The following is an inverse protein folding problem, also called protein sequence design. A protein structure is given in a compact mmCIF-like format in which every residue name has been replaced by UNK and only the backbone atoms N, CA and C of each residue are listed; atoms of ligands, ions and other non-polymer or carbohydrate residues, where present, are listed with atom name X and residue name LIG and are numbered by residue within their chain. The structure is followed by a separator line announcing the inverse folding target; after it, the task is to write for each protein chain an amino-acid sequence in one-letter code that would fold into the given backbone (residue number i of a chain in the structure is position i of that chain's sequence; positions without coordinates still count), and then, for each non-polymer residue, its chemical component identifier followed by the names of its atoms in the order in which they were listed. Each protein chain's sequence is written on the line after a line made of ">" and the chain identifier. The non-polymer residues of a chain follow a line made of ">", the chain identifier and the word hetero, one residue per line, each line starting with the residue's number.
data_IF_902995295964
#
_entry.id   IF_902995295964
#
_cell.length_a   1.000
_cell.length_b   1.000
_cell.length_c   1.000
_cell.angle_alpha   90.00
_cell.angle_beta   90.00
_cell.angle_gamma   90.00
#
_symmetry.space_group_name_H-M   'P 1'
#
loop_
_entity.id
_entity.type
_entity.pdbx_description
1 polymer ?
#
# COMPACT_ATOMS: atom_id res chain seq x y z
N UNK A 1 30.22 34.59 51.23
CA UNK A 1 30.14 34.17 49.59
C UNK A 1 29.15 32.54 49.26
N UNK A 2 27.87 32.84 49.03
CA UNK A 2 27.52 31.53 49.03
C UNK A 2 27.40 30.91 47.61
N UNK A 3 27.24 29.55 47.83
CA UNK A 3 27.86 29.00 46.87
C UNK A 3 26.63 28.43 45.67
N UNK A 4 27.56 29.08 44.01
CA UNK A 4 26.71 29.13 42.60
C UNK A 4 26.30 27.60 42.59
N UNK A 5 26.30 26.59 43.26
CA UNK A 5 25.92 25.09 43.11
C UNK A 5 25.02 25.16 42.65
N UNK A 6 23.70 25.73 43.70
CA UNK A 6 22.23 25.62 43.62
C UNK A 6 21.52 26.01 42.18
N UNK A 7 21.78 27.23 41.66
CA UNK A 7 21.44 27.67 40.37
C UNK A 7 21.79 27.38 39.23
N UNK A 8 22.85 26.36 39.50
CA UNK A 8 23.58 25.52 38.22
C UNK A 8 22.93 24.33 37.91
N UNK A 9 22.96 23.40 38.92
CA UNK A 9 21.52 22.30 39.04
C UNK A 9 19.91 22.88 38.71
N UNK A 10 19.62 24.12 39.46
CA UNK A 10 18.30 24.09 38.83
C UNK A 10 18.38 24.64 37.16
N UNK A 11 19.04 25.36 36.60
CA UNK A 11 18.98 25.74 35.29
C UNK A 11 19.66 24.15 34.23
N UNK A 12 20.05 23.47 34.33
CA UNK A 12 20.58 22.27 33.96
C UNK A 12 19.17 21.14 34.29
N UNK A 13 18.18 21.05 35.10
CA UNK A 13 16.92 20.19 34.91
C UNK A 13 16.28 21.15 34.30
N UNK A 14 15.88 22.46 34.14
CA UNK A 14 15.06 23.24 33.40
C UNK A 14 15.29 22.60 31.84
N UNK A 15 16.40 23.12 31.84
CA UNK A 15 17.39 22.37 30.19
C UNK A 15 16.72 21.46 29.95
N UNK A 16 17.50 20.16 30.79
CA UNK A 16 16.30 18.57 30.35
C UNK A 16 15.03 18.43 30.44
N UNK A 17 14.14 19.53 31.26
CA UNK A 17 13.01 18.94 30.96
C UNK A 17 12.62 19.83 29.81
N UNK A 18 13.04 20.75 29.03
CA UNK A 18 12.67 21.46 27.79
C UNK A 18 13.21 20.75 26.65
N UNK A 19 14.13 19.81 26.94
CA UNK A 19 14.50 19.14 25.81
C UNK A 19 13.74 17.87 25.60
N UNK A 20 13.29 16.91 26.37
CA UNK A 20 12.78 15.84 26.52
C UNK A 20 11.62 15.54 25.59
N UNK A 21 10.85 16.81 25.62
CA UNK A 21 9.63 16.36 24.70
C UNK A 21 9.60 16.89 23.24
N UNK A 22 11.18 17.88 22.84
CA UNK A 22 10.83 17.77 21.85
C UNK A 22 11.91 16.92 20.81
N UNK A 23 12.20 15.84 21.61
CA UNK A 23 12.93 14.47 21.27
C UNK A 23 11.63 13.36 20.89
N UNK A 24 10.76 13.51 21.73
CA UNK A 24 9.96 12.68 21.70
C UNK A 24 8.91 13.00 19.84
N UNK A 25 8.88 13.98 19.40
CA UNK A 25 8.55 14.76 18.23
C UNK A 25 8.97 14.28 17.48
N UNK A 26 10.45 13.56 17.02
CA UNK A 26 10.77 13.45 16.03
C UNK A 26 11.44 12.24 15.49
N UNK A 27 9.86 11.36 16.35
CA UNK A 27 10.23 9.52 16.20
C UNK A 27 9.01 9.55 15.64
N UNK A 28 8.08 10.22 14.69
CA UNK A 28 7.31 9.91 13.83
C UNK A 28 7.77 9.65 12.65
N UNK A 29 8.30 8.83 12.15
CA UNK A 29 9.03 8.02 11.19
C UNK A 29 7.49 7.53 10.31
N UNK A 30 7.20 8.33 9.82
CA UNK A 30 5.82 7.87 8.62
C UNK A 30 6.52 6.41 7.96
N UNK A 31 6.55 5.57 8.61
CA UNK A 31 6.38 4.12 7.65
C UNK A 31 5.55 4.15 6.77
N UNK A 32 5.28 5.09 5.58
CA UNK A 32 3.85 5.35 4.72
C UNK A 32 3.57 4.02 3.98
N UNK A 33 2.27 4.29 3.93
CA UNK A 33 1.45 3.27 3.29
C UNK A 33 2.59 2.86 2.06
N UNK A 34 2.76 1.70 1.58
CA UNK A 34 3.01 1.45 0.05
C UNK A 34 1.91 1.31 -1.07
N UNK A 35 1.25 2.35 -0.95
CA UNK A 35 0.59 2.81 -2.23
C UNK A 35 1.50 3.87 -2.90
N UNK A 36 1.12 3.94 -4.62
CA UNK A 36 1.51 4.89 -5.37
C UNK A 36 0.51 5.18 -6.11
N UNK A 37 0.64 6.46 -6.26
CA UNK A 37 -0.73 6.90 -6.82
C UNK A 37 0.02 7.79 -8.04
N UNK A 38 0.08 7.77 -9.51
CA UNK A 38 0.50 8.82 -10.21
C UNK A 38 -0.78 9.42 -11.81
N UNK A 39 -0.39 10.11 -11.92
CA UNK A 39 -1.88 10.94 -12.83
C UNK A 39 -0.99 11.95 -14.00
N UNK A 40 -1.92 11.45 -14.85
CA UNK A 40 -1.48 13.25 -15.83
C UNK A 40 -1.98 14.22 -15.72
N UNK A 41 -1.23 15.23 -14.80
CA UNK A 41 -1.83 16.61 -15.05
C UNK A 41 -2.73 17.05 -15.97
N UNK A 42 -2.07 17.08 -17.17
CA UNK A 42 -2.59 17.17 -19.06
C UNK A 42 -4.00 16.80 -19.01
N UNK A 43 -4.36 15.58 -18.73
CA UNK A 43 -5.50 14.69 -19.32
C UNK A 43 -6.80 16.06 -18.66
N UNK A 44 -7.83 16.02 -19.27
CA UNK A 44 -9.14 16.79 -19.02
C UNK A 44 -9.92 15.42 -18.27
N UNK A 45 -9.66 15.51 -17.03
CA UNK A 45 -10.78 14.92 -16.16
C UNK A 45 -12.33 15.28 -16.18
N UNK A 46 -12.47 16.69 -16.24
CA UNK A 46 -13.81 17.33 -17.04
C UNK A 46 -14.70 16.71 -17.58
N UNK A 47 -14.02 15.55 -18.56
CA UNK A 47 -14.54 14.87 -19.97
C UNK A 47 -15.13 13.83 -19.15
N UNK A 48 -15.09 12.95 -18.31
CA UNK A 48 -14.88 11.64 -17.71
C UNK A 48 -16.47 11.98 -17.23
N UNK A 49 -17.48 10.68 -17.67
CA UNK A 49 -18.51 10.80 -17.21
C UNK A 49 -19.03 9.15 -17.07
N UNK A 50 -18.48 8.14 -18.04
CA UNK A 50 -18.86 6.93 -17.82
C UNK A 50 -17.10 6.03 -18.00
N UNK A 51 -17.61 5.07 -17.44
CA UNK A 51 -16.54 3.75 -17.34
C UNK A 51 -16.43 1.89 -17.40
N UNK A 52 -15.88 1.53 -17.99
CA UNK A 52 -16.23 0.31 -18.24
C UNK A 52 -14.67 0.07 -17.16
N UNK A 53 -14.92 -1.66 -17.05
CA UNK A 53 -14.14 -2.42 -15.52
C UNK A 53 -13.67 -3.43 -16.50
N UNK A 54 -12.22 -3.46 -16.33
CA UNK A 54 -11.72 -4.55 -17.12
C UNK A 54 -10.57 -5.25 -16.36
N UNK A 55 -10.07 -6.87 -16.37
CA UNK A 55 -8.62 -7.05 -15.87
C UNK A 55 -7.98 -7.24 -17.09
N UNK A 56 -7.05 -7.12 -16.39
CA UNK A 56 -5.98 -7.02 -17.19
C UNK A 56 -5.19 -8.58 -17.38
N UNK A 57 -4.52 -9.18 -18.81
CA UNK A 57 -4.28 -10.47 -19.36
C UNK A 57 -3.35 -10.87 -18.71
N UNK A 58 -2.68 -10.22 -17.99
CA UNK A 58 -1.32 -10.58 -16.73
C UNK A 58 -1.60 -10.73 -15.45
N UNK A 59 -3.07 -10.55 -15.04
CA UNK A 59 -3.34 -10.40 -13.41
C UNK A 59 -3.42 -11.94 -13.35
N UNK A 60 -2.89 -11.99 -11.95
CA UNK A 60 -2.58 -13.60 -11.32
C UNK A 60 -3.49 -13.69 -9.67
N UNK A 61 -4.75 -14.03 -10.28
CA UNK A 61 -6.14 -13.57 -9.64
C UNK A 61 -7.28 -15.23 -9.96
N UNK A 62 -7.79 -15.45 -9.36
CA UNK A 62 -9.27 -16.26 -8.86
C UNK A 62 -10.26 -15.57 -9.68
N UNK A 63 -11.24 -16.46 -10.30
CA UNK A 63 -12.26 -15.83 -11.26
C UNK A 63 -13.12 -15.19 -9.77
N UNK A 64 -13.37 -15.57 -8.88
CA UNK A 64 -14.14 -15.24 -7.76
C UNK A 64 -13.40 -13.95 -6.99
N UNK A 65 -12.39 -13.62 -6.72
CA UNK A 65 -11.78 -12.85 -6.12
C UNK A 65 -11.37 -11.18 -7.48
N UNK A 66 -11.17 -11.86 -8.20
CA UNK A 66 -11.23 -10.83 -9.50
C UNK A 66 -12.82 -10.33 -9.54
N UNK A 67 -13.84 -10.86 -9.45
CA UNK A 67 -15.18 -10.57 -9.43
C UNK A 67 -15.71 -9.60 -8.39
N UNK A 68 -14.97 -9.60 -7.44
CA UNK A 68 -15.34 -9.09 -5.94
C UNK A 68 -14.48 -7.90 -6.50
N UNK A 69 -12.75 -7.85 -6.89
CA UNK A 69 -12.56 -6.17 -6.90
C UNK A 69 -13.02 -5.47 -8.13
N UNK A 70 -13.92 -6.46 -9.36
CA UNK A 70 -14.66 -5.71 -9.83
C UNK A 70 -15.61 -5.01 -9.91
N UNK A 71 -16.50 -5.64 -9.07
CA UNK A 71 -17.89 -4.98 -8.51
C UNK A 71 -17.25 -3.89 -7.22
N UNK A 72 -15.79 -4.02 -6.33
CA UNK A 72 -15.62 -3.08 -5.12
C UNK A 72 -15.52 -1.68 -6.61
N UNK A 73 -14.88 -1.78 -7.36
CA UNK A 73 -14.21 -0.45 -8.54
C UNK A 73 -15.52 -0.35 -8.87
N UNK A 74 -16.60 -0.62 -9.90
CA UNK A 74 -17.71 -0.41 -9.97
C UNK A 74 -18.36 0.04 -8.67
N UNK A 75 -18.95 0.02 -7.51
CA UNK A 75 -19.55 0.30 -6.90
C UNK A 75 -18.65 1.95 -6.10
N UNK A 76 -17.14 2.10 -6.45
CA UNK A 76 -16.66 2.83 -6.01
C UNK A 76 -16.78 4.00 -6.75
N UNK A 77 -16.65 3.62 -7.78
CA UNK A 77 -16.49 4.86 -8.95
C UNK A 77 -17.84 4.92 -9.06
N UNK A 78 -19.03 4.72 -9.12
CA UNK A 78 -20.35 5.09 -9.02
C UNK A 78 -20.66 6.03 -7.71
N UNK A 79 -20.14 5.75 -6.59
CA UNK A 79 -20.16 6.57 -5.43
C UNK A 79 -19.44 7.92 -5.41
N UNK A 80 -18.64 7.98 -6.54
CA UNK A 80 -18.13 8.96 -7.07
C UNK A 80 -18.67 9.96 -8.12
N UNK A 81 -19.89 9.37 -8.30
CA UNK A 81 -20.98 10.23 -9.42
C UNK A 81 -20.54 9.54 -10.84
N UNK A 82 -19.68 8.22 -11.21
CA UNK A 82 -19.26 8.11 -12.60
C UNK A 82 -20.27 7.00 -12.88
N UNK A 83 -20.86 6.35 -14.51
CA UNK A 83 -21.94 6.12 -14.87
C UNK A 83 -20.79 4.68 -15.10
N UNK A 84 -21.29 3.81 -14.45
CA UNK A 84 -20.78 2.08 -15.29
C UNK A 84 -21.37 1.40 -16.41
N UNK A 85 -20.35 1.51 -17.21
CA UNK A 85 -21.23 0.63 -18.67
C UNK A 85 -20.53 -0.61 -18.26
N UNK A 86 -22.11 -1.21 -19.45
CA UNK A 86 -21.39 -3.06 -19.69
C UNK A 86 -20.69 -3.15 -21.12
N UNK A 87 -20.32 -2.48 -21.41
CA UNK A 87 -19.79 -2.17 -22.96
C UNK A 87 -18.62 -1.29 -22.79
N UNK A 88 -16.79 -1.21 -23.42
CA UNK A 88 -16.35 -1.00 -23.48
C UNK A 88 -16.82 0.61 -24.47
N UNK A 89 -17.63 0.18 -25.62
CA UNK A 89 -18.00 1.32 -26.46
C UNK A 89 -18.44 2.68 -25.72
N UNK A 90 -19.04 2.24 -24.59
CA UNK A 90 -19.85 2.89 -23.64
C UNK A 90 -19.26 4.13 -23.58
N UNK A 91 -17.76 3.89 -22.61
CA UNK A 91 -17.42 4.64 -22.13
C UNK A 91 -16.40 5.39 -22.38
N UNK A 92 -15.87 6.98 -21.74
CA UNK A 92 -15.06 7.28 -21.68
C UNK A 92 -13.25 7.65 -21.03
N UNK A 93 -13.24 6.51 -19.87
CA UNK A 93 -12.28 6.02 -19.90
C UNK A 93 -12.17 4.32 -19.26
N UNK A 94 -11.43 3.55 -19.03
CA UNK A 94 -11.57 2.08 -18.62
C UNK A 94 -10.61 2.23 -17.48
N UNK A 95 -11.26 1.31 -16.49
CA UNK A 95 -10.57 0.93 -14.96
C UNK A 95 -9.70 -0.35 -15.34
N UNK A 96 -8.77 -0.82 -15.86
CA UNK A 96 -8.18 -1.38 -16.00
C UNK A 96 -7.43 -2.49 -14.31
N UNK A 97 -8.24 -3.22 -14.07
CA UNK A 97 -7.30 -3.73 -12.28
C UNK A 97 -6.11 -5.10 -12.83
N UNK A 98 -4.86 -5.16 -12.33
CA UNK A 98 -3.96 -5.90 -12.17
C UNK A 98 -3.32 -6.46 -11.15
N UNK A 99 -3.20 -7.58 -11.20
CA UNK A 99 -2.42 -8.31 -9.61
C UNK A 99 -1.59 -9.27 -9.62
N UNK A 100 -0.36 -8.76 -8.62
CA UNK A 100 0.86 -9.71 -8.79
C UNK A 100 1.41 -10.49 -7.65
N UNK A 101 1.79 -11.02 -7.92
CA UNK A 101 2.26 -11.92 -6.60
C UNK A 101 3.84 -11.03 -6.51
N UNK A 102 4.22 -10.17 -5.38
CA UNK A 102 5.06 -9.63 -5.17
C UNK A 102 6.06 -10.95 -4.32
N UNK A 103 6.92 -11.76 -4.86
CA UNK A 103 7.96 -12.52 -3.75
C UNK A 103 8.85 -11.67 -2.95
N UNK A 104 8.66 -11.65 -1.82
CA UNK A 104 10.30 -11.03 -0.73
C UNK A 104 11.05 -12.07 -1.06
N UNK A 105 11.97 -11.85 -1.92
CA UNK A 105 13.51 -12.48 -0.95
C UNK A 105 13.85 -11.84 -0.15
N UNK A 106 13.76 -12.83 0.57
CA UNK A 106 14.34 -12.29 1.97
C UNK A 106 15.92 -11.91 1.78
N UNK A 107 16.31 -10.85 2.13
CA UNK A 107 17.25 -10.14 1.88
C UNK A 107 18.14 -10.65 2.97
N UNK A 108 18.08 -11.68 4.11
CA UNK A 108 18.35 -11.88 4.86
C UNK A 108 19.43 -13.65 4.58
N UNK A 109 20.43 -13.29 3.30
CA UNK A 109 21.71 -13.92 3.67
C UNK A 109 22.34 -14.10 4.05
N UNK A 110 21.95 -13.34 5.54
CA UNK A 110 23.22 -13.50 6.82
C UNK A 110 24.00 -14.51 6.91
N UNK A 111 25.19 -14.84 6.50
CA UNK A 111 25.81 -15.81 6.78
C UNK A 111 26.63 -15.23 8.05
N UNK A 112 26.11 -15.83 9.12
CA UNK A 112 26.38 -15.91 10.95
C UNK A 112 27.96 -16.14 10.92
N UNK A 113 29.08 -16.15 10.78
CA UNK A 113 30.10 -16.45 11.13
C UNK A 113 30.10 -16.30 12.46
N UNK A 114 30.16 -17.05 13.10
CA UNK A 114 30.16 -17.72 14.81
C UNK A 114 31.46 -17.78 14.77
N UNK A 115 31.80 -16.91 15.26
CA UNK A 115 33.38 -16.95 15.71
C UNK A 115 33.26 -18.36 17.30
N UNK A 116 32.78 -19.41 17.33
CA UNK A 116 32.71 -20.06 18.54
C UNK A 116 34.07 -20.59 18.97
N UNK A 117 34.61 -19.84 20.13
CA UNK A 117 35.57 -20.14 20.40
C UNK A 117 35.71 -21.76 20.93
N UNK A 118 36.73 -22.51 20.52
CA UNK A 118 37.19 -24.21 21.07
C UNK A 118 36.26 -24.22 22.36
N UNK A 119 35.67 -25.58 22.23
CA UNK A 119 35.31 -25.73 24.08
C UNK A 119 34.81 -27.41 23.45
N UNK A 120 35.90 -28.35 24.22
CA UNK A 120 35.65 -29.25 24.11
C UNK A 120 33.99 -29.99 24.57
N UNK A 121 33.57 -30.95 23.59
CA UNK A 121 31.65 -31.39 24.02
C UNK A 121 31.12 -30.82 22.80
N UNK A 122 30.44 -31.33 21.78
CA UNK A 122 29.21 -30.86 20.97
C UNK A 122 28.62 -30.17 20.76
N UNK A 123 28.35 -30.22 19.61
CA UNK A 123 27.07 -29.53 18.54
C UNK A 123 27.56 -28.16 17.63
N UNK A 124 27.67 -28.68 16.71
CA UNK A 124 27.93 -26.86 16.00
C UNK A 124 26.54 -27.21 15.14
N UNK A 125 25.65 -26.65 15.57
CA UNK A 125 24.48 -26.12 14.96
C UNK A 125 24.38 -25.11 13.95
N UNK A 126 24.04 -25.51 12.61
CA UNK A 126 23.76 -24.35 11.84
C UNK A 126 22.20 -24.22 12.53
N UNK A 127 22.22 -22.91 12.66
CA UNK A 127 20.32 -22.60 12.60
C UNK A 127 19.79 -21.69 11.45
N UNK A 128 19.50 -22.32 10.22
CA UNK A 128 18.79 -21.75 9.42
C UNK A 128 17.85 -21.43 10.00
N UNK A 129 17.83 -19.91 9.91
CA UNK A 129 16.16 -19.42 10.68
C UNK A 129 15.64 -19.35 9.12
N UNK A 130 14.57 -20.00 9.13
CA UNK A 130 13.70 -20.22 7.21
C UNK A 130 12.40 -18.82 8.10
N UNK A 131 12.65 -17.84 7.91
CA UNK A 131 11.46 -16.54 8.01
C UNK A 131 10.26 -17.48 6.92
N UNK A 132 9.40 -17.47 7.57
CA UNK A 132 7.79 -17.64 6.33
C UNK A 132 7.92 -16.64 5.66
N UNK A 133 8.18 -17.11 4.11
CA UNK A 133 7.80 -16.09 2.95
C UNK A 133 6.52 -15.79 3.07
N UNK A 134 6.21 -14.74 3.28
CA UNK A 134 4.67 -14.05 3.38
C UNK A 134 4.64 -13.91 1.93
N UNK A 135 3.78 -14.14 0.96
CA UNK A 135 3.54 -13.81 -0.30
C UNK A 135 2.96 -12.30 -0.08
N UNK A 136 3.38 -11.51 -0.83
CA UNK A 136 2.96 -10.07 -0.81
C UNK A 136 2.52 -10.19 -2.19
N UNK A 137 1.46 -9.33 -2.64
CA UNK A 137 0.35 -8.82 -3.38
C UNK A 137 -0.15 -7.98 -3.89
N UNK A 138 0.73 -7.23 -5.13
CA UNK A 138 0.10 -6.10 -5.36
C UNK A 138 -0.78 -6.06 -5.87
N UNK A 139 -1.58 -5.25 -5.96
CA UNK A 139 -2.93 -4.65 -6.34
C UNK A 139 -2.89 -3.45 -6.81
N UNK A 140 -3.14 -3.20 -8.40
CA UNK A 140 -3.00 -1.84 -9.34
C UNK A 140 -4.43 -1.67 -10.25
N UNK A 141 -4.79 -0.29 -10.14
CA UNK A 141 -5.63 0.02 -11.34
C UNK A 141 -5.19 1.16 -11.94
N UNK A 142 -5.06 1.22 -13.27
CA UNK A 142 -4.84 2.22 -14.56
C UNK A 142 -5.94 2.38 -14.72
N UNK A 143 -6.45 3.66 -15.60
CA UNK A 143 -7.46 4.48 -15.89
C UNK A 143 -6.52 4.87 -16.74
N UNK A 144 -7.44 4.66 -18.20
CA UNK A 144 -6.78 4.71 -19.54
C UNK A 144 -7.59 5.46 -20.52
N UNK A 145 -7.58 5.90 -21.52
CA UNK A 145 -8.55 6.48 -22.50
C UNK A 145 -8.51 5.74 -23.34
N UNK A 146 -9.62 5.24 -23.62
CA UNK A 146 -10.36 3.71 -25.02
C UNK A 146 -9.78 4.08 -26.07
N UNK A 147 -9.98 5.17 -26.54
CA UNK A 147 -9.14 5.78 -27.97
C UNK A 147 -7.58 5.79 -28.16
N UNK A 148 -7.14 6.12 -27.36
CA UNK A 148 -5.51 6.83 -27.16
C UNK A 148 -4.51 5.43 -26.74
N UNK A 149 -5.39 4.46 -25.75
CA UNK A 149 -4.99 3.70 -25.00
C UNK A 149 -3.81 3.99 -23.74
N UNK A 150 -3.72 5.54 -23.58
CA UNK A 150 -3.03 5.90 -22.76
C UNK A 150 -3.51 6.01 -21.28
N UNK A 151 -2.80 5.92 -20.15
CA UNK A 151 -3.00 5.62 -19.03
C UNK A 151 -2.94 7.00 -18.65
N UNK A 152 -3.42 7.55 -17.75
CA UNK A 152 -3.86 8.81 -17.29
C UNK A 152 -3.90 9.01 -16.23
N UNK A 153 -4.12 7.58 -15.29
CA UNK A 153 -3.95 7.67 -14.03
C UNK A 153 -3.88 6.65 -13.19
N UNK A 154 -3.10 5.93 -12.55
CA UNK A 154 -2.84 4.91 -11.80
C UNK A 154 -2.64 5.28 -10.46
N UNK A 155 -2.99 4.09 -9.30
CA UNK A 155 -3.10 3.62 -8.14
C UNK A 155 -2.16 2.09 -7.76
N UNK A 156 -1.38 1.71 -7.56
CA UNK A 156 -1.06 0.68 -6.93
C UNK A 156 -0.70 0.38 -5.28
N UNK A 157 -0.92 -0.67 -4.77
CA UNK A 157 -0.70 -1.18 -3.17
C UNK A 157 -0.12 -2.50 -3.17
N UNK A 158 0.65 -2.51 -2.63
CA UNK A 158 1.09 -3.92 -1.84
C UNK A 158 0.75 -4.57 -0.47
N UNK A 159 -0.24 -5.50 -0.53
CA UNK A 159 -0.95 -5.84 0.31
C UNK A 159 -0.37 -7.77 0.95
N UNK A 160 -0.37 -7.80 1.96
CA UNK A 160 -0.33 -9.47 2.39
C UNK A 160 -2.02 -10.10 2.44
N UNK A 161 -2.11 -11.06 1.26
CA UNK A 161 -3.08 -11.25 1.47
C UNK A 161 -3.67 -12.43 2.85
N UNK A 162 -4.37 -11.88 4.14
CA UNK A 162 -4.92 -12.71 5.16
C UNK A 162 -5.33 -13.64 4.97
N UNK A 163 -5.50 -14.66 5.93
CA UNK A 163 -6.48 -15.93 5.45
C UNK A 163 -7.90 -15.73 5.89
N UNK A 164 -8.43 -15.56 5.43
CA UNK A 164 -10.03 -15.16 4.84
C UNK A 164 -10.64 -16.64 5.99
N UNK A 165 -11.77 -15.66 6.52
CA UNK A 165 -12.44 -16.93 7.55
C UNK A 165 -13.80 -17.03 6.83
N UNK A 166 -14.49 -16.02 6.07
CA UNK A 166 -15.37 -16.33 5.10
C UNK A 166 -15.66 -15.45 3.62
N UNK A 167 -16.17 -15.90 2.85
CA UNK A 167 -16.15 -15.17 1.69
C UNK A 167 -16.94 -13.54 2.07
N UNK A 168 -17.36 -12.93 2.99
CA UNK A 168 -17.64 -11.63 3.18
C UNK A 168 -16.41 -10.97 3.72
N UNK A 169 -15.44 -11.54 5.08
CA UNK A 169 -14.55 -11.27 5.26
C UNK A 169 -13.86 -10.53 3.84
N UNK A 170 -13.79 -11.47 2.81
CA UNK A 170 -12.55 -11.74 1.62
C UNK A 170 -13.27 -10.26 0.70
N UNK A 171 -14.41 -10.54 0.43
CA UNK A 171 -14.98 -9.78 -0.18
C UNK A 171 -14.92 -7.58 0.54
N UNK A 172 -15.34 -7.49 1.89
CA UNK A 172 -14.48 -6.71 2.63
C UNK A 172 -12.90 -6.10 2.60
N UNK A 173 -12.37 -6.98 2.78
CA UNK A 173 -10.72 -6.56 2.20
C UNK A 173 -10.67 -6.00 0.68
N UNK A 174 -11.45 -7.02 -0.22
CA UNK A 174 -10.82 -6.26 -1.47
C UNK A 174 -12.18 -5.26 -1.65
N UNK A 175 -13.27 -4.69 -0.88
CA UNK A 175 -13.69 -3.24 -1.03
C UNK A 175 -12.89 -2.39 -0.27
N UNK A 176 -11.84 -2.54 0.96
CA UNK A 176 -11.25 -1.75 1.55
C UNK A 176 -9.82 -1.16 0.73
N UNK A 177 -9.41 -2.31 0.22
CA UNK A 177 -8.63 -1.79 -0.70
C UNK A 177 -8.56 -1.16 -1.74
N UNK A 178 -9.80 -1.84 -2.81
CA UNK A 178 -10.05 -0.49 -4.31
C UNK A 178 -10.55 0.88 -3.41
N UNK A 179 -11.20 0.86 -1.97
CA UNK A 179 -11.52 2.44 -1.61
C UNK A 179 -10.15 3.16 -0.94
N UNK A 180 -9.39 2.54 -1.11
CA UNK A 180 -8.27 3.07 -1.09
C UNK A 180 -7.18 3.75 -1.78
N UNK A 181 -7.14 2.55 -2.97
CA UNK A 181 -6.49 3.12 -4.11
C UNK A 181 -7.39 3.70 -4.79
N UNK A 182 -8.74 4.12 -4.88
CA UNK A 182 -9.37 5.14 -6.25
C UNK A 182 -9.81 6.39 -4.45
N UNK A 183 -9.18 6.61 -3.72
CA UNK A 183 -9.82 7.77 -2.39
C UNK A 183 -9.21 8.73 -3.07
N UNK A 184 -7.99 9.15 -3.91
CA UNK A 184 -7.46 10.10 -4.56
C UNK A 184 -7.39 10.34 -5.56
N UNK A 185 -8.21 9.07 -6.54
CA UNK A 185 -9.14 9.72 -8.10
C UNK A 185 -10.43 10.49 -7.37
N UNK A 186 -10.54 11.75 -8.26
CA UNK A 186 -11.55 12.41 -8.12
C UNK A 186 -12.76 11.94 -8.02
N UNK A 187 -13.84 12.94 -7.74
CA UNK A 187 -15.31 12.84 -7.81
C UNK A 187 -15.55 13.18 -9.28
N UNK A 188 -16.41 12.86 -9.84
CA UNK A 188 -16.89 13.39 -11.31
C UNK A 188 -17.68 14.76 -11.02
N UNK A 189 -17.11 15.73 -11.91
CA UNK A 189 -17.46 16.82 -12.41
C UNK A 189 -18.67 17.26 -12.84
N UNK A 190 -19.65 17.55 -12.20
CA UNK A 190 -20.58 18.10 -12.70
C UNK A 190 -20.31 19.44 -13.62
N UNK A 191 -20.81 19.77 -14.66
CA UNK A 191 -20.86 20.68 -15.53
C UNK A 191 -21.60 21.93 -15.02
#
# INVERSE_FOLDING_TARGET
>A
MPSGNHMRRYKMITVALLILPSLIFMLTGCAGPRESVDFDPKFPMEKLMAFFVTQSPDANIDPLNSQRIHDAIVHTLQNKGYEYTSAETGANFIASYHVTIVKNVPSNFSIGFGLGSFGYHGGGGIGTSITPTTNETEIRIDMFDPKTRRVFWSAGKVETLPKFESPETRARFFNTVVSQLLEKFPPRQTP
#
